data_IF_219851868540
#
_entry.id   IF_219851868540
#
_cell.length_a   1.000
_cell.length_b   1.000
_cell.length_c   1.000
_cell.angle_alpha   90.00
_cell.angle_beta   90.00
_cell.angle_gamma   90.00
#
_symmetry.space_group_name_H-M   'P 1'
#
loop_
_entity.id
_entity.type
_entity.pdbx_description
1 polymer ?
#
# COMPACT_ATOMS: atom_id res chain seq x y z
N UNK A 1 48.09 -8.49 -3.70
CA UNK A 1 47.28 -9.05 -4.72
C UNK A 1 46.84 -10.25 -4.72
N UNK A 2 46.71 -11.52 -4.19
CA UNK A 2 46.33 -12.63 -4.45
C UNK A 2 44.80 -12.34 -3.27
N UNK A 3 45.15 -12.18 -2.20
CA UNK A 3 43.78 -11.91 -0.86
C UNK A 3 42.90 -11.33 -1.65
N UNK A 4 43.01 -10.19 -2.38
CA UNK A 4 42.10 -9.15 -2.87
C UNK A 4 40.85 -10.03 -3.87
N UNK A 5 41.67 -10.67 -4.60
CA UNK A 5 41.18 -11.68 -5.73
C UNK A 5 40.17 -12.79 -5.10
N UNK A 6 41.28 -13.37 -3.92
CA UNK A 6 39.83 -14.25 -3.54
C UNK A 6 38.72 -14.13 -2.87
N UNK A 7 38.95 -12.70 -1.76
CA UNK A 7 37.90 -12.01 -1.60
C UNK A 7 36.77 -11.50 -2.36
N UNK A 8 37.38 -11.08 -3.66
CA UNK A 8 36.18 -10.47 -4.43
C UNK A 8 35.19 -11.72 -4.91
N UNK A 9 36.17 -13.32 -5.42
CA UNK A 9 35.76 -14.31 -5.95
C UNK A 9 34.75 -14.68 -4.50
N UNK A 10 35.03 -14.80 -3.44
CA UNK A 10 34.33 -15.26 -2.38
C UNK A 10 33.16 -14.31 -1.94
N UNK A 11 33.02 -13.04 -2.33
CA UNK A 11 31.76 -11.87 -2.30
C UNK A 11 30.89 -12.78 -3.70
N UNK A 12 31.60 -12.59 -4.34
CA UNK A 12 30.61 -12.96 -5.71
C UNK A 12 29.68 -14.08 -5.65
N UNK A 13 30.89 -15.58 -4.96
CA UNK A 13 29.67 -16.55 -4.36
C UNK A 13 28.61 -16.40 -3.61
N UNK A 14 28.99 -15.67 -2.25
CA UNK A 14 27.88 -15.37 -1.66
C UNK A 14 27.07 -14.57 -1.81
N UNK A 15 26.93 -13.77 -3.04
CA UNK A 15 25.84 -12.87 -3.46
C UNK A 15 25.07 -14.27 -4.37
N UNK A 16 25.75 -15.34 -5.31
CA UNK A 16 24.79 -15.71 -5.59
C UNK A 16 24.38 -16.61 -4.63
N UNK A 17 24.77 -17.50 -3.99
CA UNK A 17 24.34 -18.40 -2.93
C UNK A 17 23.35 -18.00 -2.24
N UNK A 18 23.22 -16.46 -1.91
CA UNK A 18 22.37 -15.81 -1.30
C UNK A 18 20.59 -15.06 -2.25
N UNK A 19 21.27 -14.93 -3.82
CA UNK A 19 20.53 -14.76 -4.31
C UNK A 19 19.42 -15.93 -4.62
N UNK A 20 20.13 -17.36 -4.51
CA UNK A 20 19.11 -18.77 -5.12
C UNK A 20 18.41 -18.76 -3.91
N UNK A 21 18.98 -18.82 -2.62
CA UNK A 21 18.12 -18.97 -1.23
C UNK A 21 17.15 -18.11 -1.27
N UNK A 22 17.22 -16.74 -1.71
CA UNK A 22 15.99 -15.77 -2.21
C UNK A 22 14.77 -16.14 -3.32
N UNK A 23 15.70 -16.54 -3.90
CA UNK A 23 14.52 -17.50 -5.08
C UNK A 23 13.92 -18.14 -4.54
N UNK A 24 14.35 -19.10 -3.94
CA UNK A 24 14.00 -20.36 -3.35
C UNK A 24 12.82 -20.11 -2.40
N UNK A 25 12.84 -19.23 -1.30
CA UNK A 25 12.14 -18.90 -0.54
C UNK A 25 11.65 -18.21 -0.86
N UNK A 26 10.81 -17.80 -2.05
CA UNK A 26 10.37 -16.80 -2.66
C UNK A 26 9.86 -15.69 -2.31
N UNK A 27 9.13 -14.36 -2.49
CA UNK A 27 8.45 -12.97 -2.45
C UNK A 27 7.98 -13.25 -1.08
N UNK A 28 8.22 -13.48 0.14
CA UNK A 28 7.77 -13.37 1.49
C UNK A 28 7.60 -12.11 2.03
N UNK A 29 7.76 -11.45 1.43
CA UNK A 29 7.61 -9.88 1.38
C UNK A 29 6.09 -9.25 1.23
N UNK A 30 5.37 -10.11 -0.13
CA UNK A 30 4.05 -9.66 -0.25
C UNK A 30 3.24 -10.43 0.74
N UNK A 31 3.64 -11.65 0.90
CA UNK A 31 2.44 -12.25 1.80
C UNK A 31 2.52 -12.39 3.56
N UNK A 32 3.74 -11.43 4.05
CA UNK A 32 3.74 -11.29 5.09
C UNK A 32 2.81 -9.13 5.12
N UNK A 33 3.83 -8.72 4.19
CA UNK A 33 3.40 -7.58 4.16
C UNK A 33 1.42 -7.56 3.90
N UNK A 34 0.94 -8.42 3.80
CA UNK A 34 -0.45 -8.58 3.56
C UNK A 34 -1.55 -8.69 4.94
N UNK A 35 -0.68 -9.29 5.93
CA UNK A 35 -0.85 -9.06 7.04
C UNK A 35 -1.08 -8.21 8.00
N UNK A 36 -0.19 -7.63 7.95
CA UNK A 36 -0.15 -6.11 8.27
C UNK A 36 -0.79 -4.74 7.83
N UNK A 37 -1.21 -5.24 6.74
CA UNK A 37 -1.75 -3.93 5.75
C UNK A 37 -3.61 -4.40 6.27
N UNK A 38 -4.31 -4.98 6.46
CA UNK A 38 -5.24 -5.66 7.02
C UNK A 38 -5.68 -5.34 8.36
N UNK A 39 -6.60 -4.48 8.53
CA UNK A 39 -7.24 -4.52 9.65
C UNK A 39 -8.42 -5.49 10.10
N UNK A 40 -7.47 -6.71 10.93
CA UNK A 40 -8.65 -7.76 11.43
C UNK A 40 -9.89 -7.29 11.97
N UNK A 41 -9.80 -6.61 13.01
CA UNK A 41 -10.46 -6.48 13.99
C UNK A 41 -10.42 -4.63 14.04
N UNK A 42 -11.95 -4.04 14.21
CA UNK A 42 -12.39 -2.49 14.87
C UNK A 42 -12.96 -2.62 15.57
N UNK A 43 -13.01 -1.64 16.87
CA UNK A 43 -14.08 -1.31 17.68
C UNK A 43 -15.12 0.46 17.23
N UNK A 44 -16.41 -0.62 17.01
CA UNK A 44 -16.80 1.03 15.89
C UNK A 44 -18.08 1.12 17.53
N UNK A 45 -18.24 2.09 17.51
CA UNK A 45 -19.44 2.45 18.39
C UNK A 45 -19.94 1.35 19.76
N UNK A 46 -18.58 0.92 20.59
CA UNK A 46 -18.63 -0.02 21.50
C UNK A 46 -18.79 -1.38 20.97
N UNK A 47 -18.87 -2.12 20.14
CA UNK A 47 -18.87 -3.96 19.76
C UNK A 47 -17.73 -3.49 18.92
N UNK A 48 -16.70 -5.17 18.51
CA UNK A 48 -15.78 -5.38 17.94
C UNK A 48 -16.32 -5.80 16.57
N UNK A 49 -16.08 -5.14 15.76
CA UNK A 49 -16.36 -6.00 14.22
C UNK A 49 -15.07 -6.47 13.73
N UNK A 50 -15.58 -7.31 13.10
CA UNK A 50 -14.35 -8.46 12.20
C UNK A 50 -14.66 -8.08 10.22
N UNK A 51 -15.59 -7.84 10.10
CA UNK A 51 -16.36 -7.33 8.63
C UNK A 51 -15.70 -6.15 8.34
N UNK A 52 -14.83 -6.67 7.17
CA UNK A 52 -13.88 -5.77 5.96
C UNK A 52 -14.88 -4.43 5.98
N UNK A 53 -16.28 -5.01 5.36
CA UNK A 53 -17.46 -3.95 4.98
C UNK A 53 -17.51 -3.23 5.74
N UNK A 54 -18.03 -3.64 6.64
CA UNK A 54 -18.30 -2.11 7.98
C UNK A 54 -16.98 -1.49 8.51
N UNK A 55 -16.07 -2.23 8.63
CA UNK A 55 -14.96 -1.08 9.01
C UNK A 55 -14.77 -0.21 7.81
N UNK A 56 -14.90 -0.83 6.63
CA UNK A 56 -14.64 0.55 5.40
C UNK A 56 -15.45 1.55 5.68
N UNK A 57 -16.46 1.23 6.00
CA UNK A 57 -17.48 2.16 5.82
C UNK A 57 -17.41 2.65 7.30
N UNK A 58 -17.14 2.35 8.29
CA UNK A 58 -17.18 3.00 9.79
C UNK A 58 -15.98 3.92 9.46
N UNK A 59 -14.99 3.31 8.64
CA UNK A 59 -13.20 4.68 8.61
C UNK A 59 -14.00 5.36 7.64
N UNK A 60 -14.63 5.80 6.72
CA UNK A 60 -15.14 6.29 6.10
C UNK A 60 -16.39 7.66 6.28
N UNK A 61 -17.27 6.87 7.56
CA UNK A 61 -18.06 7.83 8.48
C UNK A 61 -17.21 8.55 9.21
N UNK A 62 -15.72 7.94 9.49
CA UNK A 62 -15.29 8.98 11.02
C UNK A 62 -14.34 9.85 10.14
N UNK A 63 -14.09 9.95 9.00
CA UNK A 63 -12.75 10.53 8.88
C UNK A 63 -13.89 11.85 7.67
N UNK A 64 -15.00 11.23 7.50
CA UNK A 64 -15.72 12.38 6.80
C UNK A 64 -16.19 13.58 7.63
N UNK A 65 -16.88 12.90 8.90
CA UNK A 65 -17.00 14.03 9.75
C UNK A 65 -15.92 14.85 10.51
N UNK A 66 -14.93 14.42 10.57
CA UNK A 66 -13.63 14.63 10.52
C UNK A 66 -13.23 16.25 10.01
N UNK A 67 -13.38 15.62 9.12
CA UNK A 67 -12.88 16.64 7.37
C UNK A 67 -14.20 17.43 6.92
N UNK A 68 -15.32 17.25 7.62
CA UNK A 68 -16.35 17.97 7.34
C UNK A 68 -16.38 19.07 8.28
N UNK A 69 -16.56 20.39 7.62
CA UNK A 69 -16.57 21.69 8.88
C UNK A 69 -18.19 21.92 9.49
N UNK A 70 -18.34 22.25 10.51
CA UNK A 70 -19.27 22.58 10.73
C UNK A 70 -19.67 24.13 10.76
N UNK A 71 -18.65 24.99 10.35
CA UNK A 71 -19.08 26.23 10.39
C UNK A 71 -19.60 27.13 9.22
N UNK A 72 -20.77 27.68 9.09
CA UNK A 72 -21.55 28.07 8.29
C UNK A 72 -20.88 29.59 7.80
N UNK A 73 -19.95 29.97 8.80
CA UNK A 73 -19.40 31.42 8.43
C UNK A 73 -18.37 31.20 7.68
N UNK A 74 -17.54 30.00 7.58
CA UNK A 74 -16.06 30.06 6.37
C UNK A 74 -16.72 30.21 5.46
N UNK A 75 -15.83 31.05 4.53
CA UNK A 75 -16.26 31.19 2.90
C UNK A 75 -16.21 29.79 2.29
N UNK A 76 -17.15 29.20 1.34
CA UNK A 76 -16.88 28.24 0.05
C UNK A 76 -15.51 28.49 -0.44
N UNK A 77 -14.42 27.57 -0.44
CA UNK A 77 -13.43 27.88 -0.73
C UNK A 77 -13.36 27.22 -2.39
N UNK A 78 -14.17 28.23 -3.39
CA UNK A 78 -13.74 28.02 -4.50
C UNK A 78 -12.64 28.28 -4.99
N UNK A 79 -11.35 27.23 -5.53
CA UNK A 79 -10.05 27.87 -6.03
C UNK A 79 -10.82 27.71 -7.41
N UNK A 80 -10.99 29.29 -7.76
CA UNK A 80 -11.44 29.56 -9.49
C UNK A 80 -9.69 29.28 -10.28
N UNK A 81 -9.87 28.54 -10.82
CA UNK A 81 -8.21 28.15 -11.96
C UNK A 81 -7.35 27.35 -11.39
N UNK A 82 -8.25 26.45 -10.54
CA UNK A 82 -6.89 25.16 -10.13
C UNK A 82 -7.39 23.88 -10.94
N UNK A 83 -6.28 23.13 -11.42
CA UNK A 83 -6.73 22.08 -12.14
C UNK A 83 -7.80 20.95 -11.11
N UNK A 84 -8.89 20.80 -11.11
CA UNK A 84 -9.49 20.49 -10.18
C UNK A 84 -9.33 18.45 -10.72
N UNK A 85 -9.13 17.80 -10.13
CA UNK A 85 -9.07 15.95 -10.57
C UNK A 85 -10.12 16.20 -11.10
N UNK A 86 -10.22 15.48 -12.30
CA UNK A 86 -11.59 15.29 -13.64
C UNK A 86 -12.92 13.95 -12.85
N UNK A 87 -13.90 14.42 -13.02
CA UNK A 87 -14.65 13.04 -12.19
C UNK A 87 -14.64 11.67 -12.23
N UNK A 88 -13.50 11.75 -13.77
CA UNK A 88 -12.93 10.41 -13.79
C UNK A 88 -12.03 9.48 -12.84
N UNK A 89 -11.32 10.86 -12.21
CA UNK A 89 -10.69 10.50 -11.88
C UNK A 89 -10.65 10.51 -10.39
N UNK A 90 -11.69 10.75 -9.76
CA UNK A 90 -12.13 10.81 -8.31
C UNK A 90 -13.13 9.78 -7.77
N UNK A 91 -13.85 8.84 -9.34
CA UNK A 91 -14.39 7.76 -9.07
C UNK A 91 -13.58 6.72 -8.40
N UNK A 92 -12.14 6.86 -8.55
CA UNK A 92 -11.13 5.86 -7.62
C UNK A 92 -11.29 4.62 -8.61
N UNK A 93 -11.21 4.46 -10.07
CA UNK A 93 -11.53 3.27 -10.78
C UNK A 93 -9.90 2.66 -10.55
N UNK A 94 -9.69 2.58 -9.53
CA UNK A 94 -8.60 1.74 -9.24
C UNK A 94 -8.23 0.38 -10.16
N UNK A 95 -7.94 0.82 -11.16
CA UNK A 95 -7.50 -0.36 -12.66
C UNK A 95 -6.79 -1.58 -11.22
N UNK A 96 -7.91 -2.31 -10.97
CA UNK A 96 -7.12 -3.32 -9.64
C UNK A 96 -6.31 -4.50 -10.35
N UNK A 97 -5.33 -4.24 -11.26
CA UNK A 97 -4.72 -5.18 -12.09
C UNK A 97 -3.61 -4.48 -13.13
N UNK A 98 -2.93 -3.38 -12.34
CA UNK A 98 -1.57 -2.78 -13.40
C UNK A 98 -0.26 -3.08 -12.76
N UNK A 99 -0.34 -3.49 -10.93
CA UNK A 99 0.75 -3.24 -10.59
C UNK A 99 1.49 -4.56 -10.48
N UNK A 100 0.46 -6.30 -10.91
CA UNK A 100 1.10 -7.13 -10.84
C UNK A 100 1.51 -8.26 -12.59
N UNK A 101 1.20 -6.98 -13.32
CA UNK A 101 1.58 -7.13 -14.99
C UNK A 101 2.80 -7.59 -15.65
N UNK A 102 3.90 -6.88 -14.99
CA UNK A 102 4.82 -6.71 -15.38
C UNK A 102 6.34 -7.50 -15.40
N UNK A 103 6.16 -9.01 -14.37
CA UNK A 103 6.98 -9.85 -14.13
C UNK A 103 7.14 -11.35 -14.45
N UNK A 104 5.88 -11.35 -16.06
CA UNK A 104 5.74 -12.41 -16.52
C UNK A 104 6.55 -12.18 -18.26
N UNK A 105 7.58 -11.82 -18.41
CA UNK A 105 8.68 -11.64 -19.52
C UNK A 105 9.95 -11.51 -19.00
N UNK A 106 10.63 -12.72 -19.17
CA UNK A 106 11.61 -13.10 -19.57
C UNK A 106 12.89 -14.41 -18.32
#
# INVERSE_FOLDING_TARGET
MELEVLAKQEEVNWRQKSRALWLKQGDNNTTARRRYNTIDKLLVRGEETQDPKEIKEAMIEFHSKLYTEPESWRPSFEFRGCPTVSAKEMSGEAHENLCCARSKAR
#
